data_IF_370181693273
#
_entry.id   IF_370181693273
#
_cell.length_a   1.000
_cell.length_b   1.000
_cell.length_c   1.000
_cell.angle_alpha   90.00
_cell.angle_beta   90.00
_cell.angle_gamma   90.00
#
_symmetry.space_group_name_H-M   'P 1'
#
loop_
_entity.id
_entity.type
_entity.pdbx_description
1 polymer ?
#
# COMPACT_ATOMS: atom_id res chain seq x y z
N UNK A 1 -23.87 6.92 -10.91
CA UNK A 1 -22.78 6.85 -11.01
C UNK A 1 -22.41 5.78 -12.48
N UNK A 2 -21.84 6.71 -13.81
CA UNK A 2 -21.06 6.03 -14.68
C UNK A 2 -20.16 5.00 -14.83
N UNK A 3 -20.39 4.22 -15.80
CA UNK A 3 -19.46 2.74 -15.30
C UNK A 3 -17.89 2.83 -15.79
N UNK A 4 -17.74 4.20 -16.40
CA UNK A 4 -16.46 4.92 -15.95
C UNK A 4 -15.52 5.29 -14.79
N UNK A 5 -16.50 5.85 -14.41
CA UNK A 5 -16.34 6.04 -12.38
C UNK A 5 -15.79 5.03 -11.62
N UNK A 6 -16.28 4.27 -11.78
CA UNK A 6 -16.75 2.93 -11.21
C UNK A 6 -15.31 2.42 -11.19
N UNK A 7 -15.16 1.77 -12.87
CA UNK A 7 -13.44 1.33 -13.08
C UNK A 7 -12.64 2.03 -12.75
N UNK A 8 -12.53 3.72 -12.97
CA UNK A 8 -11.40 4.58 -12.38
C UNK A 8 -11.24 4.11 -10.77
N UNK A 9 -12.13 4.19 -9.74
CA UNK A 9 -12.14 3.74 -8.57
C UNK A 9 -11.48 2.54 -8.15
N UNK A 10 -11.80 1.51 -8.74
CA UNK A 10 -11.25 0.35 -8.90
C UNK A 10 -10.16 0.10 -9.38
N UNK A 11 -9.34 0.71 -10.09
CA UNK A 11 -8.19 0.77 -10.71
C UNK A 11 -7.95 1.57 -9.94
N UNK A 12 -8.09 3.08 -9.45
CA UNK A 12 -6.82 3.55 -7.95
C UNK A 12 -6.83 2.61 -6.86
N UNK A 13 -7.87 2.18 -6.29
CA UNK A 13 -7.37 0.98 -5.25
C UNK A 13 -6.26 -0.10 -5.77
N UNK A 14 -6.77 -0.91 -6.91
CA UNK A 14 -5.85 -1.48 -7.45
C UNK A 14 -4.16 -1.07 -7.54
N UNK A 15 -4.02 0.37 -8.12
CA UNK A 15 -3.48 0.91 -7.95
C UNK A 15 -2.09 1.39 -6.63
N UNK A 16 -2.72 1.54 -6.12
CA UNK A 16 -2.40 1.59 -4.07
C UNK A 16 -2.17 0.29 -3.93
N UNK A 17 -2.13 -0.74 -3.88
CA UNK A 17 -1.98 -1.93 -3.25
C UNK A 17 -0.91 -2.16 -4.22
N UNK A 18 -0.46 -2.25 -5.86
CA UNK A 18 0.69 -2.53 -6.46
C UNK A 18 1.76 -1.67 -6.03
N UNK A 19 1.55 -0.08 -5.63
CA UNK A 19 2.39 0.87 -5.19
C UNK A 19 3.23 0.11 -3.50
N UNK A 20 1.78 -0.23 -2.43
CA UNK A 20 2.18 -0.46 -1.38
C UNK A 20 3.10 -1.58 -1.64
N UNK A 21 2.38 -2.53 -2.59
CA UNK A 21 3.55 -3.64 -2.83
C UNK A 21 4.64 -3.33 -3.20
N UNK A 22 5.08 -2.58 -4.31
CA UNK A 22 6.54 -1.93 -4.51
C UNK A 22 7.57 -1.56 -3.51
N UNK A 23 6.73 -1.04 -2.36
CA UNK A 23 7.93 -0.30 -1.55
C UNK A 23 7.77 -1.38 -0.71
N UNK A 24 7.29 -2.12 -0.36
CA UNK A 24 7.04 -3.36 0.87
C UNK A 24 7.49 -4.60 0.87
N UNK A 25 7.86 -5.31 -0.83
CA UNK A 25 7.78 -6.93 -1.05
C UNK A 25 8.81 -6.88 -2.29
N UNK A 26 8.42 -5.70 -3.50
CA UNK A 26 9.12 -6.09 -4.35
C UNK A 26 10.55 -5.97 -4.46
N UNK A 27 11.08 -7.09 -5.39
CA UNK A 27 13.04 -6.77 -5.74
C UNK A 27 13.30 -5.70 -6.55
N UNK A 28 12.33 -5.09 -6.74
CA UNK A 28 12.86 -4.03 -7.82
C UNK A 28 13.40 -2.97 -6.79
N UNK A 29 12.73 -2.76 -5.35
CA UNK A 29 13.37 -1.94 -4.57
C UNK A 29 14.15 -2.95 -3.14
N UNK A 30 14.91 -4.09 -3.37
CA UNK A 30 15.61 -4.42 -2.35
C UNK A 30 17.02 -3.60 -2.23
N UNK A 31 17.54 -3.02 -3.32
CA UNK A 31 18.40 -2.39 -3.26
C UNK A 31 18.57 -1.47 -2.81
N UNK A 32 17.56 -0.60 -2.95
CA UNK A 32 17.66 0.81 -1.76
C UNK A 32 16.82 0.51 -0.69
N UNK A 33 16.20 -0.22 0.10
CA UNK A 33 15.56 -1.12 1.08
C UNK A 33 16.43 -1.58 1.82
N UNK A 34 17.31 -2.09 1.18
CA UNK A 34 18.83 -2.82 2.52
C UNK A 34 19.93 -1.79 2.43
N UNK A 35 19.85 -1.01 1.58
CA UNK A 35 20.90 0.28 2.08
C UNK A 35 20.09 1.22 2.79
N UNK A 36 19.05 1.33 2.73
CA UNK A 36 18.45 2.32 3.87
C UNK A 36 18.49 1.53 5.77
N UNK A 37 18.03 0.32 5.24
CA UNK A 37 17.91 -0.89 6.56
C UNK A 37 19.59 -0.81 7.05
N UNK A 38 20.41 -0.53 6.44
CA UNK A 38 21.70 -0.62 6.72
C UNK A 38 22.22 0.90 7.10
N UNK A 39 21.80 1.51 6.61
CA UNK A 39 22.27 3.03 6.95
C UNK A 39 21.44 3.36 8.21
N UNK A 40 20.04 3.38 8.71
CA UNK A 40 19.62 3.72 10.17
C UNK A 40 19.28 2.56 10.96
N UNK A 41 19.81 1.45 10.18
CA UNK A 41 19.43 0.15 11.04
C UNK A 41 17.97 -0.66 11.00
N UNK A 42 18.09 -1.74 11.00
CA UNK A 42 16.99 -2.74 11.57
C UNK A 42 15.23 -2.12 12.40
N UNK A 43 15.79 -2.15 13.65
CA UNK A 43 15.12 -1.22 14.71
C UNK A 43 14.81 -0.05 14.50
N UNK A 44 15.45 0.92 13.09
CA UNK A 44 14.33 1.82 13.44
C UNK A 44 12.63 2.63 12.92
N UNK A 45 12.18 3.15 13.35
CA UNK A 45 11.01 3.74 13.03
C UNK A 45 11.05 3.44 11.62
N UNK A 46 11.38 4.08 10.37
CA UNK A 46 11.18 4.18 9.41
C UNK A 46 11.67 2.71 8.27
N UNK A 47 12.07 1.85 8.89
CA UNK A 47 12.70 0.49 8.69
C UNK A 47 11.04 -0.04 8.79
N UNK A 48 10.64 0.37 10.17
CA UNK A 48 9.41 -0.44 10.38
C UNK A 48 8.11 0.20 9.42
N UNK A 49 7.81 1.30 8.90
CA UNK A 49 7.19 1.91 8.36
C UNK A 49 7.30 1.59 7.05
N UNK A 50 8.49 1.01 6.35
CA UNK A 50 8.35 0.60 4.69
C UNK A 50 8.31 -0.76 4.80
N UNK A 51 8.26 -1.46 5.89
CA UNK A 51 7.84 -2.59 6.38
C UNK A 51 6.53 -2.88 6.43
N UNK A 52 6.08 -2.21 6.84
CA UNK A 52 4.35 -2.10 7.47
C UNK A 52 3.31 -1.99 5.81
N UNK A 53 2.57 -2.68 5.18
CA UNK A 53 1.95 -2.59 4.41
C UNK A 53 0.51 -1.65 4.47
N UNK A 54 -0.03 -1.80 5.58
CA UNK A 54 -0.90 -1.23 6.28
C UNK A 54 -0.65 0.65 6.35
N UNK A 55 0.78 0.97 6.74
CA UNK A 55 1.45 1.79 7.23
C UNK A 55 1.63 2.94 6.12
N UNK A 56 2.36 2.16 4.92
CA UNK A 56 2.38 3.31 3.62
C UNK A 56 1.26 2.35 2.83
N UNK A 57 0.47 1.91 3.05
CA UNK A 57 -0.74 2.29 2.24
C UNK A 57 -1.84 3.62 2.24
N UNK A 58 -1.55 3.77 4.05
CA UNK A 58 -2.63 4.94 4.45
C UNK A 58 -2.00 6.64 3.91
N UNK A 59 -0.79 6.37 3.80
CA UNK A 59 -0.20 7.55 3.12
C UNK A 59 -0.22 7.88 1.67
N UNK A 60 0.02 6.55 0.79
CA UNK A 60 -0.61 6.37 -0.24
C UNK A 60 -1.46 7.04 -0.48
N UNK A 61 -2.69 6.01 0.14
CA UNK A 61 -4.09 6.47 -0.14
C UNK A 61 -4.45 7.78 0.16
N UNK A 62 -3.94 8.27 1.25
CA UNK A 62 -4.44 9.68 2.24
C UNK A 62 -3.87 10.51 0.75
N UNK A 63 -2.47 10.63 0.71
CA UNK A 63 -2.37 11.74 -0.42
C UNK A 63 -2.54 11.59 -1.86
N UNK A 64 -2.83 10.39 -2.38
CA UNK A 64 -3.74 10.27 -3.91
C UNK A 64 -4.87 10.43 -4.02
N UNK A 65 -5.57 10.29 -3.05
CA UNK A 65 -7.46 10.56 -3.15
C UNK A 65 -7.78 11.71 -3.37
N UNK A 66 -7.26 12.94 -2.87
CA UNK A 66 -8.04 14.42 -3.07
C UNK A 66 -7.66 14.49 -4.94
N UNK A 67 -6.40 13.97 -5.28
CA UNK A 67 -6.53 14.21 -6.69
C UNK A 67 -7.20 13.34 -7.35
N UNK A 68 -7.51 12.41 -6.98
CA UNK A 68 -8.53 11.12 -7.82
C UNK A 68 -10.13 12.04 -7.79
N UNK A 69 -10.60 12.29 -6.56
CA UNK A 69 -11.85 12.92 -6.05
C UNK A 69 -11.94 14.10 -6.94
N UNK A 70 -10.82 14.88 -7.31
CA UNK A 70 -10.90 16.48 -8.16
C UNK A 70 -10.87 15.62 -9.80
N UNK A 71 -9.82 15.29 -9.96
CA UNK A 71 -10.27 14.76 -11.68
C UNK A 71 -11.67 13.94 -11.49
N UNK A 72 -12.37 13.41 -10.64
CA UNK A 72 -13.75 12.98 -10.81
C UNK A 72 -14.96 13.77 -10.62
N UNK A 73 -15.05 14.76 -10.62
CA UNK A 73 -15.48 15.90 -9.71
C UNK A 73 -16.82 15.73 -9.15
N UNK A 74 -15.84 14.38 -7.85
CA UNK A 74 -16.36 13.99 -6.92
C UNK A 74 -15.84 15.01 -5.34
N UNK A 75 -16.86 15.02 -4.55
CA UNK A 75 -16.99 15.88 -3.75
C UNK A 75 -16.17 15.34 -2.61
N UNK A 76 -15.08 16.23 -2.48
CA UNK A 76 -13.65 16.33 -1.06
C UNK A 76 -14.01 15.32 0.06
N UNK A 77 -14.97 15.76 0.70
CA UNK A 77 -15.87 15.00 1.78
C UNK A 77 -15.41 13.55 1.99
N UNK A 78 -15.62 13.25 1.00
CA UNK A 78 -15.25 11.57 0.48
C UNK A 78 -14.17 11.21 0.71
N UNK A 79 -13.19 11.89 0.46
CA UNK A 79 -11.46 11.98 0.78
C UNK A 79 -10.86 10.70 2.41
N UNK A 80 -11.34 11.34 3.23
CA UNK A 80 -11.32 9.88 4.69
C UNK A 80 -12.12 8.71 4.27
N UNK A 81 -12.96 9.19 3.89
CA UNK A 81 -13.83 7.65 3.81
C UNK A 81 -13.25 6.46 2.31
N UNK A 82 -12.73 7.32 1.19
CA UNK A 82 -12.21 6.22 -0.13
C UNK A 82 -10.68 6.28 0.32
N UNK A 83 -10.35 6.75 1.19
CA UNK A 83 -8.44 6.54 1.32
C UNK A 83 -8.45 5.63 2.69
N UNK A 84 -9.28 5.78 3.14
CA UNK A 84 -8.84 4.42 4.63
C UNK A 84 -9.74 3.31 4.14
N UNK A 85 -10.65 3.02 2.95
CA UNK A 85 -10.97 1.85 2.26
C UNK A 85 -10.05 1.46 1.72
N UNK A 86 -9.61 2.20 0.87
CA UNK A 86 -8.12 1.85 -0.09
C UNK A 86 -7.51 1.68 0.68
N UNK A 87 -6.90 1.89 1.84
CA UNK A 87 -5.75 1.63 2.93
C UNK A 87 -6.28 -0.10 3.29
N UNK A 88 -7.67 -0.03 4.03
CA UNK A 88 -7.87 -1.46 4.38
C UNK A 88 -7.89 -2.31 3.39
N UNK A 89 -8.48 -2.32 2.47
CA UNK A 89 -8.46 -3.00 1.07
C UNK A 89 -7.04 -3.34 0.87
N UNK A 90 -5.58 -2.87 0.69
CA UNK A 90 -4.54 -2.94 0.32
C UNK A 90 -4.14 -3.79 2.11
N UNK A 91 -4.32 -3.44 2.47
CA UNK A 91 -3.63 -4.13 4.10
C UNK A 91 -4.19 -5.02 4.36
N UNK A 92 -5.25 -5.80 4.07
CA UNK A 92 -5.83 -7.03 4.18
C UNK A 92 -5.10 -7.90 2.39
N UNK A 93 -5.24 -7.07 1.57
CA UNK A 93 -4.73 -7.91 0.42
C UNK A 93 -3.18 -8.61 0.65
N UNK A 94 -2.29 -7.76 1.25
CA UNK A 94 -1.14 -7.91 1.77
C UNK A 94 -0.92 -8.80 2.97
N UNK A 95 -1.80 -9.05 3.63
CA UNK A 95 -1.89 -9.97 4.87
C UNK A 95 -1.88 -11.39 3.37
N UNK A 96 -2.77 -11.71 2.72
CA UNK A 96 -3.61 -12.60 1.61
C UNK A 96 -2.15 -13.12 1.03
N UNK A 97 -1.20 -12.51 0.49
CA UNK A 97 -0.38 -12.71 -0.23
C UNK A 97 0.93 -13.08 0.92
N UNK A 98 1.03 -12.59 2.32
CA UNK A 98 1.67 -13.26 3.02
C UNK A 98 1.61 -14.56 4.15
N UNK A 99 0.22 -14.72 4.08
CA UNK A 99 -0.05 -16.08 4.90
C UNK A 99 0.23 -17.62 3.71
N UNK A 100 0.79 -17.66 1.91
CA UNK A 100 1.18 -18.61 1.56
C UNK A 100 2.69 -18.58 1.67
N UNK A 101 3.56 -17.94 2.69
CA UNK A 101 4.95 -18.12 2.58
C UNK A 101 5.55 -19.05 4.13
N UNK A 102 4.50 -19.34 4.75
CA UNK A 102 4.90 -20.41 6.19
C UNK A 102 6.33 -20.85 5.38
N UNK A 103 7.26 -21.10 5.26
CA UNK A 103 8.43 -22.05 5.15
C UNK A 103 8.54 -22.38 6.60
N UNK A 104 7.85 -24.26 6.83
CA UNK A 104 8.16 -25.15 7.44
C UNK A 104 9.41 -25.05 7.53
N UNK A 105 10.46 -24.62 8.51
CA UNK A 105 11.46 -24.98 8.88
C UNK A 105 11.39 -26.42 9.73
N UNK A 106 11.38 -27.64 9.07
CA UNK A 106 11.71 -29.25 9.31
C UNK A 106 12.96 -28.80 10.16
N UNK A 107 13.17 -28.86 11.41
CA UNK A 107 14.42 -29.49 12.17
C UNK A 107 14.30 -30.32 12.27
N UNK A 108 15.59 -31.27 11.10
CA UNK A 108 16.63 -32.26 11.37
C UNK A 108 17.53 -32.43 11.64
#
# INVERSE_FOLDING_TARGET
MDGLTLLVLLLYVLAVMRVTRLINADTILDTPRIWLLRRFGPESTLAYFISCPWCVSIWIAGLSTPFVLWALDLPLWLWPLLGLAASHLTGLAAQLDGDDLEIEIEDE
#
